data_IF_398179734813
#
_entry.id   IF_398179734813
#
_cell.length_a   1.000
_cell.length_b   1.000
_cell.length_c   1.000
_cell.angle_alpha   90.00
_cell.angle_beta   90.00
_cell.angle_gamma   90.00
#
_symmetry.space_group_name_H-M   'P 1'
#
loop_
_entity.id
_entity.type
_entity.pdbx_description
1 polymer ?
#
# COMPACT_ATOMS: atom_id res chain seq x y z
N UNK A 1 14.87 19.96 4.80
CA UNK A 1 13.26 19.75 4.21
C UNK A 1 12.96 19.07 2.85
N UNK A 2 13.01 19.25 2.07
CA UNK A 2 12.57 18.60 0.87
C UNK A 2 12.63 17.19 0.84
N UNK A 3 13.61 16.26 1.32
CA UNK A 3 13.83 14.85 1.37
C UNK A 3 12.42 14.12 1.98
N UNK A 4 12.10 14.92 2.85
CA UNK A 4 10.82 14.41 3.83
C UNK A 4 9.78 14.01 3.35
N UNK A 5 9.33 14.70 2.20
CA UNK A 5 8.22 15.21 0.96
C UNK A 5 8.19 13.82 0.04
N UNK A 6 9.62 13.89 -0.48
CA UNK A 6 10.44 13.02 -1.55
C UNK A 6 9.48 11.50 -1.36
N UNK A 7 9.68 10.77 -0.23
CA UNK A 7 9.36 9.29 -0.07
C UNK A 7 7.17 8.90 -0.22
N UNK A 8 6.67 9.77 0.59
CA UNK A 8 5.76 10.07 0.53
C UNK A 8 4.74 9.99 -1.19
N UNK A 9 5.90 11.36 -1.99
CA UNK A 9 5.59 10.97 -3.06
C UNK A 9 5.64 10.20 -4.27
N UNK A 10 6.77 9.61 -4.13
CA UNK A 10 7.26 8.77 -4.76
C UNK A 10 6.31 7.06 -4.10
N UNK A 11 5.76 7.01 -3.07
CA UNK A 11 4.73 5.90 -2.41
C UNK A 11 3.74 6.30 -3.70
N UNK A 12 3.20 7.40 -3.44
CA UNK A 12 1.97 7.83 -3.66
C UNK A 12 1.84 7.75 -5.49
N UNK A 13 2.74 8.01 -5.95
CA UNK A 13 2.76 7.95 -7.53
C UNK A 13 2.63 6.45 -7.91
N UNK A 14 3.94 5.70 -7.32
CA UNK A 14 3.89 4.66 -7.34
C UNK A 14 2.39 3.65 -7.21
N UNK A 15 1.48 3.90 -6.29
CA UNK A 15 -0.14 3.71 -5.86
C UNK A 15 -0.89 4.10 -6.98
N UNK A 16 -0.40 5.36 -7.68
CA UNK A 16 -1.33 5.71 -8.96
C UNK A 16 -1.12 4.66 -9.92
N UNK A 17 0.21 4.62 -10.49
CA UNK A 17 0.87 4.14 -11.66
C UNK A 17 0.25 2.59 -11.28
N UNK A 18 0.62 1.92 -10.49
CA UNK A 18 -0.34 0.65 -9.90
C UNK A 18 -2.03 0.16 -10.24
N UNK A 19 -2.49 1.64 -10.15
CA UNK A 19 -3.79 1.66 -10.07
C UNK A 19 -4.44 1.28 -11.48
N UNK A 20 -3.93 2.50 -12.15
CA UNK A 20 -4.24 2.61 -13.24
C UNK A 20 -3.87 1.83 -14.48
N UNK A 21 -2.24 1.23 -14.15
CA UNK A 21 -2.09 0.05 -15.13
C UNK A 21 -1.74 -1.26 -14.47
N UNK A 22 -2.72 -2.26 -14.31
CA UNK A 22 -3.44 -3.38 -13.69
C UNK A 22 -3.40 -4.27 -14.52
N UNK A 23 -2.11 -4.41 -15.51
CA UNK A 23 -1.74 -5.02 -16.49
C UNK A 23 -0.79 -6.65 -16.18
N UNK A 24 -1.39 -7.55 -15.75
CA UNK A 24 -0.88 -8.89 -15.45
C UNK A 24 0.66 -9.35 -15.85
N UNK A 25 0.19 -9.03 -17.25
CA UNK A 25 1.23 -9.19 -18.47
C UNK A 25 2.51 -8.11 -18.29
N UNK A 26 2.47 -7.37 -17.43
CA UNK A 26 3.95 -6.70 -17.05
C UNK A 26 4.45 -7.32 -15.93
N UNK A 27 5.19 -8.26 -16.52
CA UNK A 27 6.19 -9.46 -15.44
C UNK A 27 7.06 -8.85 -14.21
N UNK A 28 7.06 -7.29 -13.94
CA UNK A 28 7.95 -6.25 -13.28
C UNK A 28 7.24 -5.51 -12.44
N UNK A 29 5.76 -5.24 -12.81
CA UNK A 29 4.82 -4.55 -11.86
C UNK A 29 3.83 -4.89 -11.07
N UNK A 30 3.39 -5.16 -10.01
CA UNK A 30 2.13 -4.56 -8.92
C UNK A 30 2.41 -5.62 -7.98
N UNK A 31 1.65 -6.07 -6.97
CA UNK A 31 1.59 -6.90 -6.15
C UNK A 31 2.13 -8.02 -5.75
N UNK A 32 2.75 -8.58 -5.40
CA UNK A 32 3.34 -10.55 -5.74
C UNK A 32 3.23 -10.58 -4.53
N UNK A 33 2.10 -11.52 -4.05
CA UNK A 33 2.35 -12.31 -2.88
C UNK A 33 1.92 -14.00 -3.55
N UNK A 34 2.13 -15.18 -2.96
CA UNK A 34 2.04 -16.54 -3.02
C UNK A 34 -0.05 -16.48 -3.39
N UNK A 35 -0.75 -15.75 -2.47
CA UNK A 35 -2.24 -15.47 -2.97
C UNK A 35 -2.49 -14.61 -3.93
N UNK A 36 -1.86 -13.30 -4.27
CA UNK A 36 -2.23 -12.67 -5.65
C UNK A 36 -1.96 -13.51 -6.84
N UNK A 37 -0.90 -14.59 -6.75
CA UNK A 37 -0.61 -14.89 -8.32
C UNK A 37 -1.59 -16.13 -8.59
N UNK A 38 -2.08 -16.48 -7.88
CA UNK A 38 -2.83 -17.17 -8.19
C UNK A 38 -3.88 -17.36 -9.18
N UNK A 39 -4.67 -16.54 -9.39
CA UNK A 39 -5.90 -16.05 -10.17
C UNK A 39 -5.59 -14.81 -10.95
N UNK A 40 -5.92 -14.42 -12.18
CA UNK A 40 -6.36 -13.20 -12.45
C UNK A 40 -7.07 -12.52 -11.58
N UNK A 41 -8.33 -12.70 -11.04
CA UNK A 41 -8.85 -12.61 -9.91
C UNK A 41 -8.23 -11.75 -8.69
N UNK A 42 -7.35 -12.82 -8.33
CA UNK A 42 -7.00 -12.16 -6.75
C UNK A 42 -5.18 -11.32 -7.33
N UNK A 43 -4.82 -10.95 -8.54
CA UNK A 43 -4.06 -10.30 -8.56
C UNK A 43 -4.59 -8.75 -8.65
N UNK A 44 -5.80 -8.90 -9.98
CA UNK A 44 -6.90 -7.96 -9.39
C UNK A 44 -7.04 -7.36 -8.52
N UNK A 45 -7.57 -8.06 -7.65
CA UNK A 45 -7.93 -7.65 -5.87
C UNK A 45 -6.53 -7.07 -5.12
N UNK A 46 -5.57 -7.49 -5.54
CA UNK A 46 -4.39 -7.27 -4.64
C UNK A 46 -3.89 -6.22 -5.08
N UNK A 47 -3.67 -5.97 -6.38
CA UNK A 47 -3.43 -4.61 -7.26
C UNK A 47 -4.25 -3.26 -6.86
N UNK A 48 -5.71 -3.30 -6.95
CA UNK A 48 -5.90 -2.44 -6.57
C UNK A 48 -6.44 -1.90 -5.06
N UNK A 49 -6.02 -3.34 -3.82
CA UNK A 49 -5.92 -2.81 -2.74
C UNK A 49 -4.66 -2.18 -1.81
N UNK A 50 -3.65 -3.33 -2.97
CA UNK A 50 -2.23 -2.03 -2.03
C UNK A 50 -1.90 -1.04 -3.02
N UNK A 51 -2.87 -0.66 -4.29
CA UNK A 51 -2.44 0.44 -4.94
C UNK A 51 -3.61 1.55 -3.89
N UNK A 52 -4.49 1.16 -3.81
CA UNK A 52 -5.41 2.12 -2.93
C UNK A 52 -4.88 2.59 -1.46
N UNK A 53 -4.12 1.46 -0.92
CA UNK A 53 -3.83 1.43 0.53
C UNK A 53 -2.29 2.14 0.15
N UNK A 54 -1.45 2.31 -0.71
CA UNK A 54 -0.57 3.35 -0.98
C UNK A 54 -0.90 4.62 -1.43
N UNK A 55 -1.67 5.02 -1.76
CA UNK A 55 -1.94 6.09 -2.36
C UNK A 55 -2.34 6.88 -0.76
N UNK A 56 -3.41 6.12 0.22
CA UNK A 56 -3.80 6.24 1.18
C UNK A 56 -3.06 6.92 2.07
N UNK A 57 -1.57 5.90 2.22
CA UNK A 57 -0.53 6.21 3.32
C UNK A 57 -0.05 7.53 2.87
N UNK A 58 0.55 7.29 1.31
CA UNK A 58 1.10 8.65 0.57
C UNK A 58 0.55 9.97 1.49
N UNK A 59 -0.72 10.03 1.41
CA UNK A 59 -1.49 11.16 1.83
C UNK A 59 -1.32 11.57 3.14
N UNK A 60 -1.88 10.56 4.18
CA UNK A 60 -1.27 10.21 5.29
C UNK A 60 0.26 10.68 5.61
N UNK A 61 1.00 10.70 4.97
CA UNK A 61 2.81 10.84 5.36
C UNK A 61 2.53 12.57 5.19
N UNK A 62 1.95 12.51 3.80
CA UNK A 62 2.37 14.33 3.52
C UNK A 62 1.19 14.95 4.56
N UNK A 63 0.10 14.92 5.27
CA UNK A 63 -0.60 15.40 6.34
C UNK A 63 0.19 15.09 7.36
N UNK A 64 0.85 14.14 7.78
CA UNK A 64 1.82 14.26 9.18
C UNK A 64 2.89 14.88 8.87
N UNK A 65 3.63 14.70 7.66
CA UNK A 65 4.75 15.90 7.59
C UNK A 65 4.68 17.04 7.69
N UNK A 66 3.37 17.80 7.29
CA UNK A 66 2.56 19.16 6.80
C UNK A 66 2.67 19.39 8.58
N UNK A 67 1.84 18.73 9.22
CA UNK A 67 1.43 18.83 10.89
C UNK A 67 2.84 19.02 11.62
N UNK A 68 3.77 18.09 11.38
CA UNK A 68 5.03 17.93 12.29
C UNK A 68 5.51 19.31 12.25
N UNK A 69 5.54 20.26 10.86
CA UNK A 69 6.34 21.42 10.37
C UNK A 69 5.95 22.26 11.43
N UNK A 70 4.31 22.37 11.57
CA UNK A 70 4.02 23.14 13.02
C UNK A 70 4.62 23.29 14.05
N UNK A 71 5.24 22.01 14.27
CA UNK A 71 5.96 21.83 15.84
C UNK A 71 7.16 22.15 16.31
N UNK A 72 7.98 23.13 16.87
CA UNK A 72 8.93 23.22 17.36
C UNK A 72 10.06 21.95 17.41
N UNK A 73 9.41 20.84 17.36
CA UNK A 73 10.85 19.24 17.25
C UNK A 73 11.75 19.02 16.76
N UNK A 74 12.90 18.60 17.95
CA UNK A 74 14.47 18.38 17.51
C UNK A 74 13.92 17.37 16.37
N UNK A 75 15.20 18.19 14.75
CA UNK A 75 15.03 17.64 13.73
C UNK A 75 15.45 16.10 13.85
N UNK A 76 15.99 15.49 14.89
CA UNK A 76 16.15 13.88 15.05
C UNK A 76 14.95 12.87 15.57
N UNK A 77 14.07 14.10 15.97
CA UNK A 77 12.61 13.27 16.71
C UNK A 77 11.76 13.29 15.44
N UNK A 78 11.69 14.41 14.47
CA UNK A 78 10.90 14.38 13.74
C UNK A 78 11.14 13.34 12.56
N UNK A 79 12.79 13.06 12.43
CA UNK A 79 13.05 12.11 11.68
C UNK A 79 12.32 10.66 12.00
N UNK A 80 13.04 10.42 13.44
CA UNK A 80 12.48 9.17 13.71
C UNK A 80 10.68 9.20 13.86
N UNK A 81 9.93 9.86 14.14
CA UNK A 81 8.62 9.68 13.87
C UNK A 81 8.50 9.39 12.47
N UNK A 82 9.05 9.92 11.62
CA UNK A 82 8.62 9.98 9.73
C UNK A 82 8.85 8.30 9.42
N UNK A 83 10.52 7.60 10.07
CA UNK A 83 10.48 6.53 9.82
C UNK A 83 9.80 5.31 10.06
N UNK A 84 9.32 5.69 11.27
CA UNK A 84 8.43 4.32 12.19
C UNK A 84 6.99 4.77 11.51
N UNK A 85 6.40 5.80 10.97
CA UNK A 85 5.32 5.94 9.88
C UNK A 85 5.51 5.67 8.69
N UNK A 86 6.79 5.74 8.32
CA UNK A 86 7.10 5.35 6.66
C UNK A 86 6.68 3.26 6.57
N UNK A 87 7.14 2.58 8.00
CA UNK A 87 7.29 1.38 8.45
C UNK A 87 5.84 0.73 8.63
N UNK A 88 5.31 1.92 9.66
CA UNK A 88 4.19 1.24 9.74
C UNK A 88 3.45 1.54 8.16
N UNK A 89 3.05 2.57 7.42
CA UNK A 89 2.57 2.09 5.94
C UNK A 89 2.58 1.38 5.45
N UNK A 90 4.26 1.08 5.20
CA UNK A 90 4.09 -0.55 4.27
C UNK A 90 3.77 -1.60 5.07
N UNK A 91 4.00 -2.05 6.11
CA UNK A 91 3.29 -3.11 6.74
C UNK A 91 1.54 -3.29 6.61
N UNK A 92 1.16 -2.25 7.15
CA UNK A 92 -0.03 -1.90 6.79
C UNK A 92 -0.51 -1.86 5.67
N UNK A 93 -0.29 -1.61 4.02
CA UNK A 93 -0.57 -2.08 3.50
C UNK A 93 -0.43 -3.26 2.53
N UNK A 94 1.01 -3.87 3.09
CA UNK A 94 1.24 -5.76 3.20
C UNK A 94 -0.07 -6.54 3.90
N UNK A 95 -0.09 -5.83 5.20
CA UNK A 95 -1.08 -6.96 6.03
C UNK A 95 -2.98 -6.44 5.12
N UNK A 96 -2.86 -5.57 5.33
CA UNK A 96 -4.41 -5.34 4.55
C UNK A 96 -4.67 -6.21 2.98
N UNK A 97 -3.44 -5.96 2.18
CA UNK A 97 -4.03 -6.63 1.44
C UNK A 97 -3.34 -8.14 1.33
N UNK A 98 -3.36 -8.88 1.69
CA UNK A 98 -3.18 -10.18 2.42
C UNK A 98 -4.38 -10.31 3.20
N UNK A 99 -4.99 -9.52 4.15
CA UNK A 99 -6.08 -9.99 4.38
C UNK A 99 -7.14 -9.97 3.42
N UNK A 100 -6.82 -9.28 2.78
CA UNK A 100 -8.28 -8.72 1.56
C UNK A 100 -8.57 -9.98 0.90
N UNK A 101 -7.06 -10.41 0.55
CA UNK A 101 -6.96 -12.01 -0.13
C UNK A 101 -7.33 -12.92 0.45
N UNK A 102 -7.12 -13.01 1.55
CA UNK A 102 -7.53 -14.58 2.55
C UNK A 102 -8.80 -14.22 2.63
N UNK A 103 -9.78 -13.41 2.57
CA UNK A 103 -11.45 -13.41 2.44
C UNK A 103 -11.44 -13.49 1.22
N UNK A 104 -11.28 -13.20 -0.09
CA UNK A 104 -11.16 -13.96 -1.25
C UNK A 104 -12.01 -15.04 -1.67
N UNK A 105 -10.55 -15.76 -1.04
CA UNK A 105 -9.89 -17.24 -1.05
C UNK A 105 -11.30 -17.85 0.01
N UNK A 106 -11.53 -17.53 0.93
CA UNK A 106 -13.04 -18.44 1.83
C UNK A 106 -13.80 -18.30 0.99
N UNK A 107 -14.09 -16.49 0.82
CA UNK A 107 -15.55 -16.49 -0.37
C UNK A 107 -15.68 -17.83 -2.03
N UNK A 108 -14.54 -18.20 -2.20
CA UNK A 108 -14.52 -19.00 -3.27
C UNK A 108 -14.86 -20.43 -2.47
N UNK A 109 -14.28 -20.44 -1.64
CA UNK A 109 -14.42 -21.88 -1.10
C UNK A 109 -15.89 -21.96 -0.58
N UNK A 110 -16.23 -21.00 -0.22
CA UNK A 110 -17.92 -21.63 0.65
C UNK A 110 -18.71 -21.37 -0.82
N UNK A 111 -19.00 -20.96 -1.72
CA UNK A 111 -19.60 -21.27 -3.21
C UNK A 111 -19.16 -22.12 -3.96
N UNK A 112 -18.33 -23.17 -3.67
CA UNK A 112 -17.77 -24.81 -4.05
C UNK A 112 -17.94 -25.29 -3.22
N UNK A 113 -18.58 -25.34 -1.59
CA UNK A 113 -19.36 -26.14 -1.32
C UNK A 113 -20.83 -26.18 -1.31
N UNK A 114 -21.06 -25.28 -1.61
CA UNK A 114 -22.91 -24.78 -1.82
C UNK A 114 -23.29 -25.34 -3.11
N UNK A 115 -22.15 -25.82 -3.83
CA UNK A 115 -22.97 -26.29 -5.41
C UNK A 115 -22.53 -28.01 -5.31
#
# INVERSE_FOLDING_TARGET
MTILYLFPILLGSIGILNFLFHHKQVHLVGYRSHNAIKDDKHWRVAQRTSSSSLVAASLFLLCLNFTLTQFEYALQTQQAIMITANIFCVLYTIIHTETVLEKVNQKINQNYIQK
#
